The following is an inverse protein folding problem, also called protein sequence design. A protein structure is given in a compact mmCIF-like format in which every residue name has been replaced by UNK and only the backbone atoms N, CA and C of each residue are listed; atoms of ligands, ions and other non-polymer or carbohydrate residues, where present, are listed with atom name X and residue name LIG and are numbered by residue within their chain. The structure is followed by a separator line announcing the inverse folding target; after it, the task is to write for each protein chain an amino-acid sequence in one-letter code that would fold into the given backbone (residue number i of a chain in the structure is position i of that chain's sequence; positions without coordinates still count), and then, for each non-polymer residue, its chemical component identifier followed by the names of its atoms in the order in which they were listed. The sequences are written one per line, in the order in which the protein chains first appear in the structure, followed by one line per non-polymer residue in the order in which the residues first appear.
data_IF_516929107113
#
_entry.id   IF_516929107113
#
_cell.length_a   1.000
_cell.length_b   1.000
_cell.length_c   1.000
_cell.angle_alpha   90.00
_cell.angle_beta   90.00
_cell.angle_gamma   90.00
#
_symmetry.space_group_name_H-M   'P 1'
#
loop_
_entity.id
_entity.type
_entity.pdbx_description
1 polymer ?
#
# COMPACT_ATOMS: atom_id res chain seq x y z
N UNK A 1 -7.24 -13.24 -14.35
CA UNK A 1 -6.71 -12.18 -14.16
C UNK A 1 -6.07 -11.22 -15.18
N UNK A 2 -6.68 -10.39 -15.47
CA UNK A 2 -5.98 -9.61 -16.40
C UNK A 2 -4.63 -8.25 -15.56
N UNK A 3 -3.91 -8.19 -16.19
CA UNK A 3 -2.83 -7.11 -15.41
C UNK A 3 -3.26 -5.94 -15.53
N UNK A 4 -3.65 -5.61 -14.23
CA UNK A 4 -3.63 -4.52 -13.39
C UNK A 4 -2.26 -4.02 -13.27
N UNK A 5 -1.24 -4.66 -12.94
CA UNK A 5 -0.04 -3.92 -12.40
C UNK A 5 0.71 -2.92 -13.17
N UNK A 6 1.30 -2.48 -14.20
CA UNK A 6 1.55 -1.68 -14.73
C UNK A 6 0.38 -0.40 -15.01
N UNK A 7 -0.92 -0.57 -15.42
CA UNK A 7 -1.73 0.67 -15.71
C UNK A 7 -1.53 1.57 -14.74
N UNK A 8 -2.16 1.45 -13.23
CA UNK A 8 -2.24 2.29 -12.85
C UNK A 8 -1.21 3.32 -11.96
N UNK A 9 0.14 2.70 -11.94
CA UNK A 9 1.25 3.50 -11.52
C UNK A 9 2.39 3.84 -12.58
N UNK A 10 1.66 3.75 -13.92
CA UNK A 10 2.88 4.42 -15.01
C UNK A 10 3.18 5.81 -14.57
N UNK A 11 2.39 6.58 -14.02
CA UNK A 11 1.97 7.98 -13.81
C UNK A 11 3.42 8.24 -12.94
N UNK A 12 3.65 7.45 -11.92
CA UNK A 12 4.13 7.60 -10.33
C UNK A 12 5.56 7.44 -11.36
N UNK A 13 5.72 5.93 -12.19
CA UNK A 13 7.00 5.48 -12.36
C UNK A 13 7.80 6.45 -13.48
N UNK A 14 6.95 7.01 -14.02
CA UNK A 14 7.74 7.77 -15.00
C UNK A 14 7.89 8.97 -14.61
N UNK A 15 7.65 9.51 -13.32
CA UNK A 15 7.92 10.75 -12.86
C UNK A 15 9.17 10.51 -12.10
N UNK A 16 9.26 9.39 -11.51
CA UNK A 16 10.35 8.86 -10.25
C UNK A 16 11.39 8.89 -11.38
N UNK A 17 11.12 8.20 -12.34
CA UNK A 17 12.26 7.82 -13.51
C UNK A 17 12.75 9.14 -14.09
N UNK A 18 12.01 10.18 -14.90
CA UNK A 18 12.29 11.21 -15.04
C UNK A 18 13.08 12.06 -14.01
N UNK A 19 12.66 12.28 -12.82
CA UNK A 19 13.02 13.02 -11.73
C UNK A 19 14.25 12.14 -11.49
N UNK A 20 14.72 11.17 -11.37
CA UNK A 20 15.98 10.26 -11.57
C UNK A 20 17.43 10.92 -12.42
N UNK A 21 16.52 10.81 -13.88
CA UNK A 21 17.44 11.55 -14.87
C UNK A 21 17.78 13.12 -14.82
N UNK A 22 17.02 14.34 -13.94
CA UNK A 22 16.63 15.13 -14.29
C UNK A 22 18.25 16.29 -14.50
N UNK A 23 19.19 15.77 -13.87
CA UNK A 23 20.39 16.44 -14.34
C UNK A 23 21.16 16.53 -15.13
N UNK A 24 20.88 14.89 -15.88
CA UNK A 24 21.58 14.48 -17.41
C UNK A 24 20.45 15.56 -18.00
N UNK A 25 18.79 15.58 -17.79
CA UNK A 25 17.99 16.12 -18.91
C UNK A 25 18.46 18.12 -18.92
N UNK A 26 19.07 18.47 -17.61
CA UNK A 26 19.94 19.84 -17.52
C UNK A 26 20.91 20.06 -18.04
N UNK A 27 21.88 19.14 -17.98
CA UNK A 27 22.74 19.20 -18.74
C UNK A 27 22.61 19.61 -20.32
N UNK A 28 22.14 18.45 -20.74
CA UNK A 28 21.40 18.55 -22.83
C UNK A 28 20.75 19.78 -22.90
N UNK A 29 20.25 20.35 -22.13
CA UNK A 29 19.32 21.49 -22.03
C UNK A 29 19.64 22.92 -22.19
N UNK A 30 20.26 23.38 -20.50
CA UNK A 30 21.22 24.08 -20.09
C UNK A 30 22.29 24.40 -20.90
N UNK A 31 23.27 23.34 -20.50
CA UNK A 31 24.60 23.45 -21.37
C UNK A 31 24.84 22.74 -22.82
N UNK A 32 24.11 22.39 -23.64
CA UNK A 32 24.43 21.82 -24.83
C UNK A 32 25.78 21.77 -24.82
N UNK A 33 26.72 21.15 -24.70
CA UNK A 33 27.92 21.43 -25.15
C UNK A 33 26.90 21.14 -26.97
N UNK A 34 28.38 21.43 -27.69
CA UNK A 34 28.47 21.39 -29.41
C UNK A 34 29.17 20.38 -29.54
N UNK A 35 28.38 19.56 -29.27
CA UNK A 35 28.52 17.90 -29.81
C UNK A 35 28.91 18.08 -31.50
N UNK A 36 29.48 17.01 -31.91
CA UNK A 36 29.92 16.60 -33.65
C UNK A 36 28.20 16.57 -33.93
N UNK A 37 27.26 17.60 -34.98
CA UNK A 37 26.28 17.21 -35.42
C UNK A 37 25.43 17.86 -34.71
N UNK A 38 25.49 19.11 -33.84
CA UNK A 38 24.70 19.90 -33.36
C UNK A 38 24.29 20.97 -33.43
N UNK A 39 23.30 21.70 -34.78
CA UNK A 39 23.05 22.99 -35.95
C UNK A 39 22.92 24.16 -34.55
N UNK A 40 22.96 24.98 -34.59
CA UNK A 40 22.65 26.38 -34.05
C UNK A 40 21.21 25.94 -33.35
N UNK A 41 20.42 25.88 -34.62
CA UNK A 41 19.07 25.92 -34.58
C UNK A 41 18.47 25.23 -33.29
N UNK A 42 19.07 23.54 -33.77
CA UNK A 42 18.82 23.10 -32.46
C UNK A 42 19.29 22.92 -31.02
N UNK A 43 20.63 23.64 -30.52
CA UNK A 43 20.93 23.75 -29.74
C UNK A 43 19.75 25.09 -29.09
N UNK A 44 19.05 25.96 -30.09
CA UNK A 44 18.45 26.89 -29.44
C UNK A 44 16.55 26.58 -28.99
N UNK A 45 16.65 25.35 -29.92
CA UNK A 45 15.27 24.18 -29.59
C UNK A 45 15.52 23.66 -28.33
N UNK A 46 16.96 23.20 -28.00
CA UNK A 46 17.27 22.73 -26.26
C UNK A 46 16.86 23.29 -25.24
N UNK A 47 17.29 24.46 -25.31
CA UNK A 47 17.33 25.38 -24.64
C UNK A 47 15.82 26.06 -23.92
N UNK A 48 14.92 25.69 -25.27
CA UNK A 48 13.76 26.53 -25.23
C UNK A 48 12.69 25.52 -24.49
N UNK A 49 13.45 24.14 -24.18
CA UNK A 49 12.75 22.62 -23.85
C UNK A 49 13.21 22.89 -22.25
N UNK A 50 14.08 23.52 -21.83
CA UNK A 50 14.69 23.32 -20.27
C UNK A 50 13.45 23.60 -19.51
N UNK A 51 12.83 22.66 -18.86
CA UNK A 51 12.00 22.85 -17.61
C UNK A 51 12.76 23.70 -16.58
N UNK A 52 12.11 24.86 -16.34
CA UNK A 52 12.21 25.62 -14.98
C UNK A 52 12.24 24.85 -13.34
N UNK A 53 13.02 25.84 -12.88
CA UNK A 53 13.07 25.38 -11.24
C UNK A 53 11.64 25.25 -10.92
N UNK A 54 10.29 26.27 -10.89
CA UNK A 54 9.30 25.42 -10.33
C UNK A 54 8.45 24.31 -11.18
N UNK A 55 8.73 23.87 -12.55
CA UNK A 55 8.18 22.83 -13.09
C UNK A 55 8.89 21.33 -12.43
N UNK A 56 9.93 21.76 -12.19
CA UNK A 56 10.83 20.48 -11.13
C UNK A 56 10.12 20.13 -10.15
N UNK A 57 9.80 21.52 -9.17
CA UNK A 57 8.98 21.40 -7.50
C UNK A 57 7.89 20.62 -7.94
N UNK A 58 7.21 20.81 -8.97
CA UNK A 58 5.72 20.62 -9.54
C UNK A 58 5.77 19.35 -9.85
N UNK A 59 6.75 18.51 -9.96
CA UNK A 59 7.05 16.93 -10.96
C UNK A 59 7.03 16.52 -9.42
N UNK A 60 8.02 16.96 -8.47
CA UNK A 60 8.42 16.40 -7.39
C UNK A 60 6.78 16.38 -6.26
N UNK A 61 6.65 17.58 -6.45
CA UNK A 61 5.35 17.46 -5.54
C UNK A 61 4.32 16.79 -5.92
N UNK A 62 4.27 16.64 -7.25
CA UNK A 62 3.13 15.36 -7.65
C UNK A 62 3.86 14.01 -7.39
N UNK A 63 5.09 13.91 -7.44
CA UNK A 63 5.69 12.40 -7.58
C UNK A 63 5.58 11.90 -6.24
N UNK A 64 5.96 12.96 -4.71
CA UNK A 64 5.79 13.06 -3.38
C UNK A 64 4.06 12.35 -3.09
N UNK A 65 2.77 13.15 -4.14
CA UNK A 65 1.35 12.65 -3.55
C UNK A 65 0.90 11.57 -4.09
N UNK A 66 1.80 10.90 -5.62
CA UNK A 66 1.46 9.86 -5.82
C UNK A 66 2.11 8.84 -5.30
N UNK A 67 3.25 8.49 -4.22
CA UNK A 67 3.69 7.58 -3.84
C UNK A 67 2.97 6.69 -2.68
N UNK A 68 2.24 7.29 -1.95
CA UNK A 68 0.88 6.69 -1.34
C UNK A 68 0.70 5.54 -2.06
N UNK A 69 -0.06 6.03 -2.75
CA UNK A 69 -1.33 5.24 -3.91
C UNK A 69 -0.02 4.15 -4.80
N UNK A 70 1.13 4.67 -5.40
CA UNK A 70 1.90 3.35 -5.76
C UNK A 70 2.64 2.00 -4.46
N UNK A 71 2.56 2.53 -3.37
CA UNK A 71 2.61 1.52 -2.03
C UNK A 71 1.63 0.68 -1.82
N UNK A 72 0.64 1.50 -1.96
CA UNK A 72 -0.94 0.76 -1.73
C UNK A 72 -1.00 -0.13 -2.66
N UNK A 73 -1.24 0.13 -3.96
CA UNK A 73 -1.09 -0.51 -5.04
C UNK A 73 -0.31 -2.09 -4.76
N UNK A 74 1.19 -1.53 -4.67
CA UNK A 74 1.82 -2.71 -5.03
C UNK A 74 1.50 -3.36 -3.12
N UNK A 75 1.05 -2.81 -2.24
CA UNK A 75 0.77 -4.02 -1.17
C UNK A 75 -0.50 -4.73 -1.66
N UNK A 76 -1.60 -4.29 -2.24
CA UNK A 76 -2.69 -5.00 -2.45
C UNK A 76 -2.85 -6.16 -3.87
N UNK A 77 -1.58 -5.96 -4.07
CA UNK A 77 -1.44 -6.46 -5.48
C UNK A 77 -0.60 -8.10 -5.05
N UNK A 78 -0.25 -7.95 -3.75
CA UNK A 78 0.76 -9.46 -3.49
C UNK A 78 -0.63 -10.56 -3.31
N UNK A 79 -0.12 -11.77 -4.00
CA UNK A 79 -0.36 -12.87 -3.52
C UNK A 79 -0.41 -14.09 -2.87
N UNK A 80 1.13 -13.27 -1.85
CA UNK A 80 1.40 -14.40 -0.68
C UNK A 80 1.12 -14.35 0.37
N UNK A 81 0.21 -13.40 0.31
CA UNK A 81 -0.96 -13.01 1.76
C UNK A 81 -2.00 -12.66 1.80
N UNK A 82 -3.09 -12.87 3.29
CA UNK A 82 -4.50 -12.04 2.53
C UNK A 82 -4.41 -10.42 2.59
N UNK A 83 -4.83 -10.08 1.27
CA UNK A 83 -4.81 -8.52 0.59
C UNK A 83 -6.02 -8.08 1.17
N UNK A 84 -7.28 -8.82 1.32
CA UNK A 84 -8.27 -8.26 1.88
C UNK A 84 -8.84 -7.83 3.00
N UNK A 85 -8.23 -8.11 4.04
CA UNK A 85 -7.46 -7.68 5.54
C UNK A 85 -6.86 -6.10 5.41
N UNK A 86 -5.79 -6.68 4.49
CA UNK A 86 -4.69 -4.71 4.96
C UNK A 86 -5.45 -3.94 3.53
N UNK A 87 -6.56 -4.30 2.77
CA UNK A 87 -7.53 -3.32 2.12
C UNK A 87 -8.09 -2.36 3.01
N UNK A 88 -8.37 -2.48 4.33
CA UNK A 88 -8.99 -1.95 5.22
C UNK A 88 -7.98 -1.15 5.98
N UNK A 89 -6.82 -1.51 6.17
CA UNK A 89 -5.75 -0.84 6.66
C UNK A 89 -5.40 0.57 5.24
N UNK A 90 -5.15 0.16 3.74
CA UNK A 90 -3.99 0.47 3.47
C UNK A 90 -5.56 1.46 2.96
N UNK A 91 -6.72 1.58 2.90
CA UNK A 91 -8.06 2.80 2.78
C UNK A 91 -8.16 3.75 3.99
N UNK A 92 -7.28 3.25 4.89
CA UNK A 92 -7.70 3.97 6.15
C UNK A 92 -6.48 5.07 6.20
N UNK A 93 -5.62 4.36 5.85
CA UNK A 93 -4.24 5.16 5.79
C UNK A 93 -3.92 6.24 4.56
N UNK A 94 -4.49 5.87 3.60
CA UNK A 94 -4.57 6.83 2.54
C UNK A 94 -5.73 7.51 2.96
N UNK A 95 -6.74 7.66 3.52
CA UNK A 95 -7.53 8.76 3.57
C UNK A 95 -7.05 9.88 4.83
N UNK A 96 -6.26 9.16 5.81
CA UNK A 96 -5.77 10.42 6.99
C UNK A 96 -4.57 11.06 6.21
N UNK A 97 -3.35 10.25 4.97
CA UNK A 97 -2.67 10.85 4.47
C UNK A 97 -2.92 12.09 3.65
N UNK A 98 -4.40 12.19 3.10
CA UNK A 98 -5.14 12.93 2.03
C UNK A 98 -5.56 14.09 2.95
N UNK A 99 -6.19 13.47 3.80
CA UNK A 99 -6.82 14.37 4.98
C UNK A 99 -5.51 15.69 5.84
N UNK A 100 -4.74 14.93 5.60
CA UNK A 100 -3.46 15.75 6.03
C UNK A 100 -3.11 17.10 5.67
N UNK A 101 -3.07 18.18 6.25
CA UNK A 101 -2.48 19.55 5.51
C UNK A 101 -0.91 19.56 6.18
N UNK A 102 -0.16 19.64 4.77
CA UNK A 102 1.25 19.55 4.84
C UNK A 102 1.60 21.49 5.52
N UNK A 103 1.94 21.75 6.29
CA UNK A 103 2.66 23.35 6.62
C UNK A 103 3.29 23.97 5.25
N UNK A 104 3.07 24.99 5.04
CA UNK A 104 4.13 25.67 4.30
C UNK A 104 3.84 25.05 2.45
N UNK A 105 3.06 24.26 1.84
CA UNK A 105 2.64 23.50 1.04
C UNK A 105 1.56 23.25 0.50
N UNK A 106 1.74 24.96 0.25
CA UNK A 106 0.18 24.83 -0.74
C UNK A 106 -0.48 24.17 -1.96
N UNK A 107 0.59 24.29 -2.07
CA UNK A 107 0.71 23.22 -3.78
C UNK A 107 0.17 21.72 -3.76
N UNK A 108 1.14 21.25 -2.62
CA UNK A 108 0.80 19.55 -2.38
C UNK A 108 -0.70 19.49 -1.72
N UNK A 109 -0.83 20.67 -0.99
CA UNK A 109 -2.32 20.20 -0.20
C UNK A 109 -4.05 20.75 -1.44
N UNK A 110 -3.63 21.35 -2.20
CA UNK A 110 -4.07 21.54 -3.41
C UNK A 110 -4.56 20.18 -3.46
N UNK A 111 -3.39 19.75 -4.53
CA UNK A 111 -3.79 18.03 -4.85
C UNK A 111 -3.79 17.07 -4.06
N UNK A 112 -3.64 16.91 -2.64
CA UNK A 112 -4.51 16.38 -1.95
C UNK A 112 -5.87 16.27 -1.97
N UNK A 113 -6.48 17.71 -1.37
CA UNK A 113 -7.63 18.02 -1.70
C UNK A 113 -8.56 17.44 -3.07
N UNK A 114 -7.57 18.06 -3.89
CA UNK A 114 -8.42 17.34 -5.59
C UNK A 114 -8.12 15.31 -5.42
N UNK A 115 -7.48 14.91 -4.93
CA UNK A 115 -7.32 13.44 -4.67
C UNK A 115 -8.09 13.22 -4.04
N UNK A 116 -8.35 13.44 -2.37
CA UNK A 116 -9.11 12.86 -1.54
C UNK A 116 -11.04 13.38 -1.60
N UNK A 117 -11.36 14.07 -3.13
CA UNK A 117 -12.82 14.51 -3.42
C UNK A 117 -12.87 13.05 -4.37
N UNK A 118 -11.85 12.49 -5.10
CA UNK A 118 -11.65 11.47 -6.54
C UNK A 118 -11.93 10.07 -5.24
N UNK A 119 -11.20 10.52 -4.14
CA UNK A 119 -11.10 9.16 -3.81
C UNK A 119 -12.20 9.07 -2.97
N UNK A 120 -13.03 9.53 -2.19
CA UNK A 120 -14.17 9.93 -1.21
C UNK A 120 -15.26 9.19 -2.53
N UNK A 121 -15.08 9.63 -3.31
CA UNK A 121 -16.39 9.60 -4.79
C UNK A 121 -16.17 8.04 -4.78
N UNK A 122 -15.36 7.67 -5.24
CA UNK A 122 -14.60 6.46 -5.93
C UNK A 122 -14.93 5.52 -4.55
N UNK A 123 -14.53 5.56 -3.30
CA UNK A 123 -15.09 4.59 -1.98
C UNK A 123 -16.33 4.94 -1.96
N UNK A 124 -16.94 5.82 -2.01
CA UNK A 124 -18.43 5.93 -1.59
C UNK A 124 -19.47 5.59 -2.45
N UNK A 125 -19.37 5.51 -3.45
CA UNK A 125 -20.25 5.49 -4.87
C UNK A 125 -19.88 4.73 -5.69
N UNK A 126 -18.74 3.77 -5.78
CA UNK A 126 -18.54 2.67 -6.65
C UNK A 126 -18.04 1.55 -5.80
N UNK A 127 -17.73 1.61 -4.48
CA UNK A 127 -17.59 0.46 -3.71
C UNK A 127 -19.16 -0.12 -3.48
N UNK A 128 -19.54 -1.69 -3.70
CA UNK A 128 -20.66 -2.53 -3.38
C UNK A 128 -20.55 -2.34 -1.62
N UNK A 129 -21.85 -2.93 -1.45
CA UNK A 129 -21.97 -2.82 -0.12
C UNK A 129 -21.03 -4.27 0.24
N UNK A 130 -21.45 -5.31 -0.79
CA UNK A 130 -20.94 -6.64 -0.38
C UNK A 130 -19.29 -6.79 0.06
N UNK A 131 -18.52 -5.64 -1.17
CA UNK A 131 -17.30 -5.43 -0.66
C UNK A 131 -16.76 -4.31 0.06
N UNK A 132 -17.92 -3.81 0.48
CA UNK A 132 -17.64 -2.46 2.23
C UNK A 132 -17.80 -3.67 3.43
N UNK A 133 -18.92 -4.78 3.17
CA UNK A 133 -18.86 -6.05 4.66
C UNK A 133 -17.78 -6.91 3.86
N UNK A 134 -17.23 -7.25 2.69
CA UNK A 134 -16.10 -8.41 3.16
C UNK A 134 -14.82 -7.96 3.59
N UNK A 135 -14.64 -6.82 3.04
CA UNK A 135 -13.60 -6.04 3.76
C UNK A 135 -13.55 -5.84 4.90
N UNK A 136 -15.08 -5.51 5.85
CA UNK A 136 -14.86 -5.13 7.26
C UNK A 136 -14.44 -6.12 8.17
N UNK A 137 -15.44 -7.37 7.89
CA UNK A 137 -15.41 -8.61 8.21
C UNK A 137 -13.99 -9.38 8.41
N UNK A 138 -13.24 -9.00 6.99
CA UNK A 138 -11.79 -9.87 6.98
C UNK A 138 -10.81 -8.65 8.05
N UNK A 139 -11.33 -7.71 8.97
CA UNK A 139 -10.49 -6.19 9.10
C UNK A 139 -10.50 -6.77 10.36
N UNK A 140 -11.83 -7.47 11.20
CA UNK A 140 -12.48 -7.74 12.33
C UNK A 140 -11.61 -9.08 12.34
N UNK A 141 -11.26 -10.07 11.81
CA UNK A 141 -10.69 -11.51 11.33
C UNK A 141 -9.35 -11.33 11.69
N UNK A 142 -8.76 -10.11 11.33
CA UNK A 142 -7.33 -10.32 11.67
C UNK A 142 -6.61 -9.60 12.63
N UNK A 143 -5.93 -10.21 13.47
CA UNK A 143 -5.27 -9.64 14.86
C UNK A 143 -4.82 -7.93 14.79
N UNK A 144 -4.29 -8.28 13.78
CA UNK A 144 -3.93 -6.85 13.27
C UNK A 144 -4.46 -6.06 12.97
N UNK A 145 -5.30 -6.04 12.49
CA UNK A 145 -6.41 -4.55 12.03
C UNK A 145 -7.34 -4.62 13.00
N UNK A 146 -7.65 -5.26 13.73
CA UNK A 146 -8.82 -5.11 14.93
C UNK A 146 -8.43 -3.89 15.81
N UNK A 147 -7.19 -3.89 15.83
CA UNK A 147 -7.14 -2.82 17.00
C UNK A 147 -6.97 -1.58 15.84
N UNK A 148 -6.97 -1.50 14.91
CA UNK A 148 -7.55 -0.01 14.39
C UNK A 148 -8.97 0.08 13.83
N UNK A 149 -9.78 -0.88 14.40
CA UNK A 149 -11.34 -0.55 13.78
C UNK A 149 -12.08 0.01 15.20
N UNK A 150 -13.18 0.53 14.70
CA UNK A 150 -13.68 1.66 15.29
C UNK A 150 -14.48 0.61 16.51
N UNK A 151 -15.15 1.07 17.42
CA UNK A 151 -16.14 0.32 18.08
C UNK A 151 -17.40 -0.17 17.30
N UNK A 152 -18.08 1.31 16.82
CA UNK A 152 -18.80 1.07 16.03
C UNK A 152 -18.51 0.16 14.81
N UNK A 153 -17.62 -0.09 14.31
CA UNK A 153 -17.25 -1.18 13.78
C UNK A 153 -16.76 -2.35 13.50
N UNK A 154 -16.52 -2.69 14.50
CA UNK A 154 -16.54 -3.95 15.75
C UNK A 154 -18.13 -4.72 15.90
N UNK A 155 -19.07 -3.36 16.31
CA UNK A 155 -20.19 -3.96 16.34
C UNK A 155 -21.11 -4.44 15.17
N UNK A 156 -20.69 -3.73 14.33
CA UNK A 156 -21.43 -4.06 12.87
C UNK A 156 -20.67 -5.15 12.46
N UNK A 157 -19.16 -5.93 12.35
CA UNK A 157 -19.01 -6.74 12.04
C UNK A 157 -19.49 -8.40 12.70
N UNK A 158 -19.82 -8.03 13.88
CA UNK A 158 -20.09 -8.77 14.96
C UNK A 158 -21.78 -8.94 14.93
N UNK A 159 -22.66 -8.27 14.44
CA UNK A 159 -23.93 -8.04 13.39
C UNK A 159 -23.72 -8.96 12.56
N UNK A 160 -22.95 -8.58 11.33
CA UNK A 160 -23.22 -9.60 10.18
C UNK A 160 -22.60 -10.81 10.23
N UNK A 161 -21.42 -11.14 10.81
CA UNK A 161 -21.54 -12.24 11.63
C UNK A 161 -22.10 -13.21 11.99
N UNK A 162 -22.62 -13.18 12.88
CA UNK A 162 -24.02 -13.26 13.49
C UNK A 162 -25.33 -13.75 12.97
N UNK A 163 -25.74 -12.28 12.06
CA UNK A 163 -26.60 -13.20 11.37
C UNK A 163 -26.53 -13.65 10.09
N UNK A 164 -25.14 -14.32 9.59
CA UNK A 164 -24.75 -15.33 8.66
C UNK A 164 -24.61 -16.84 9.34
N UNK A 165 -24.30 -16.45 10.59
CA UNK A 165 -24.39 -18.04 11.54
C UNK A 165 -25.56 -18.39 11.84
N UNK A 166 -26.57 -17.17 11.93
CA UNK A 166 -28.02 -17.70 12.10
C UNK A 166 -28.75 -18.56 11.16
N UNK A 167 -28.50 -17.97 9.82
CA UNK A 167 -28.65 -18.14 8.06
C UNK A 167 -28.54 -19.97 7.79
N UNK A 168 -27.09 -19.82 8.09
CA UNK A 168 -26.33 -21.29 7.55
C UNK A 168 -26.62 -22.45 9.14
N UNK A 169 -26.55 -21.57 10.11
CA UNK A 169 -27.22 -22.82 11.20
C UNK A 169 -28.93 -23.38 10.95
N UNK A 170 -29.86 -22.00 10.36
CA UNK A 170 -31.14 -22.56 10.44
C UNK A 170 -30.68 -23.18 8.48
N UNK A 171 -30.39 -23.23 7.53
CA UNK A 171 -30.15 -24.24 6.60
C UNK A 171 -29.49 -25.59 6.85
N UNK A 172 -28.47 -25.74 7.95
CA UNK A 172 -27.99 -26.77 8.41
C UNK A 172 -29.07 -27.51 9.20
N UNK A 173 -30.23 -27.44 9.82
CA UNK A 173 -31.19 -27.71 10.60
C UNK A 173 -32.58 -28.31 9.48
N UNK A 174 -32.83 -28.09 8.27
CA UNK A 174 -33.91 -28.40 7.37
C UNK A 174 -33.32 -29.68 6.91
N UNK A 175 -33.95 -30.74 7.56
CA UNK A 175 -34.07 -31.79 7.82
C UNK A 175 -34.70 -32.34 6.01
N UNK A 176 -33.26 -33.12 4.94
CA UNK A 176 -33.61 -33.72 3.92
C UNK A 176 -34.84 -34.57 3.99
N UNK A 177 -35.74 -34.02 3.69
CA UNK A 177 -36.94 -35.49 3.76
C UNK A 177 -37.46 -35.87 2.81
N UNK A 178 -36.48 -36.97 2.68
CA UNK A 178 -36.89 -38.06 1.99
C UNK A 178 -36.68 -39.32 2.57
N UNK A 179 -37.48 -39.77 3.74
CA UNK A 179 -37.60 -41.20 3.97
C UNK A 179 -38.47 -41.88 3.87
N UNK A 180 -38.91 -43.48 3.11
CA UNK A 180 -40.11 -43.76 3.64
C UNK A 180 -39.62 -44.82 4.98
N UNK A 181 -40.34 -45.47 5.73
CA UNK A 181 -40.29 -45.49 6.94
C UNK A 181 -39.61 -46.62 7.28
N UNK A 182 -38.72 -46.74 8.50
CA UNK A 182 -38.63 -47.77 9.50
C UNK A 182 -37.64 -47.45 10.22
N UNK A 183 -37.84 -48.04 11.85
CA UNK A 183 -37.28 -48.06 13.05
C UNK A 183 -36.45 -47.58 14.15
N UNK A 184 -36.92 -47.10 14.87
CA UNK A 184 -36.01 -46.35 15.89
C UNK A 184 -35.47 -47.53 16.83
N UNK A 185 -34.35 -47.54 17.49
CA UNK A 185 -34.92 -46.08 18.87
C UNK A 185 -33.17 -45.50 19.51
N UNK A 186 -33.62 -44.00 19.92
CA UNK A 186 -32.70 -43.74 21.04
C UNK A 186 -31.26 -43.91 21.28
N UNK A 187 -30.93 -42.17 20.80
CA UNK A 187 -30.05 -41.63 22.40
C UNK A 187 -29.65 -40.59 22.20
N UNK A 188 -30.20 -39.83 23.48
CA UNK A 188 -29.72 -39.08 24.31
C UNK A 188 -28.26 -37.90 24.03
N UNK A 189 -28.61 -36.54 24.56
CA UNK A 189 -28.12 -35.01 23.83
C UNK A 189 -26.52 -35.30 24.81
N UNK A 190 -26.13 -33.95 23.83
CA UNK A 190 -25.24 -33.46 25.14
C UNK A 190 -25.07 -31.51 24.15
N UNK A 191 -25.37 -30.69 24.56
CA UNK A 191 -25.38 -29.30 25.26
C UNK A 191 -24.42 -29.16 24.81
N UNK A 192 -22.89 -28.66 24.68
CA UNK A 192 -21.78 -27.76 24.46
C UNK A 192 -22.12 -25.90 23.99
N UNK A 193 -22.23 -25.03 25.09
CA UNK A 193 -22.03 -23.74 24.61
C UNK A 193 -20.46 -23.22 25.13
N UNK A 194 -19.93 -22.53 23.69
CA UNK A 194 -18.87 -21.97 23.66
C UNK A 194 -19.25 -20.37 24.31
N UNK A 195 -18.46 -20.46 25.25
CA UNK A 195 -18.59 -19.26 25.91
C UNK A 195 -17.44 -18.15 25.23
N UNK A 196 -17.32 -17.48 25.09
CA UNK A 196 -16.48 -16.75 24.71
C UNK A 196 -15.89 -15.56 25.78
N UNK A 197 -14.77 -15.25 26.43
CA UNK A 197 -14.39 -14.51 27.73
C UNK A 197 -14.04 -12.78 26.77
N UNK A 198 -14.88 -11.82 26.98
CA UNK A 198 -14.57 -10.62 26.41
C UNK A 198 -13.50 -10.16 27.49
N UNK A 199 -11.93 -9.88 26.82
CA UNK A 199 -10.85 -9.50 27.78
C UNK A 199 -10.66 -7.56 27.04
N UNK A 200 -10.45 -6.86 28.05
CA UNK A 200 -10.89 -5.64 28.45
C UNK A 200 -9.13 -5.18 27.90
N UNK A 201 -9.05 -3.96 26.97
CA UNK A 201 -8.35 -2.74 27.09
C UNK A 201 -6.89 -2.88 27.32
N UNK A 202 -6.01 -2.23 26.43
CA UNK A 202 -5.08 -0.72 26.77
C UNK A 202 -4.48 -0.72 25.50
N UNK A 203 -4.43 0.56 25.09
CA UNK A 203 -3.93 1.39 24.50
C UNK A 203 -2.44 1.97 24.68
N UNK A 204 -1.58 1.66 23.82
CA UNK A 204 -0.44 2.37 23.77
C UNK A 204 0.85 2.20 22.41
N UNK A 205 1.03 3.29 21.79
CA UNK A 205 2.35 3.44 20.84
C UNK A 205 2.43 3.31 19.22
N UNK A 206 2.36 4.98 19.28
CA UNK A 206 3.14 5.42 17.89
C UNK A 206 4.44 4.51 17.42
N UNK A 207 4.94 4.32 16.58
CA UNK A 207 6.10 3.48 15.83
C UNK A 207 5.99 3.42 14.65
N UNK A 208 6.20 4.75 13.75
CA UNK A 208 6.72 4.64 11.87
C UNK A 208 7.89 5.02 12.63
N UNK A 209 8.91 4.01 12.38
CA UNK A 209 10.41 4.15 12.54
C UNK A 209 10.88 3.13 12.57
N UNK A 210 11.69 2.20 11.55
CA UNK A 210 13.14 1.59 11.65
C UNK A 210 12.60 0.01 11.32
N UNK A 211 12.68 -0.81 10.33
CA UNK A 211 13.32 -1.99 9.88
C UNK A 211 13.22 -2.47 8.45
N UNK A 212 13.86 -2.02 7.65
CA UNK A 212 14.33 -2.64 6.53
C UNK A 212 16.35 -2.45 6.37
N UNK A 213 16.99 -2.72 7.58
CA UNK A 213 18.37 -2.86 7.12
C UNK A 213 18.90 -4.29 7.68
N UNK A 214 18.75 -5.06 6.57
CA UNK A 214 19.80 -6.27 7.25
C UNK A 214 20.51 -6.75 6.78
N UNK A 215 22.20 -6.37 6.82
CA UNK A 215 23.88 -6.51 6.18
C UNK A 215 23.84 -7.22 7.50
N UNK A 216 24.29 -8.67 7.07
CA UNK A 216 25.17 -9.45 7.94
C UNK A 216 26.90 -9.07 7.57
N UNK A 217 27.47 -9.03 9.28
CA UNK A 217 28.95 -9.13 9.49
C UNK A 217 28.63 -10.18 10.14
N UNK A 218 29.73 -11.27 10.74
CA UNK A 218 30.98 -10.75 10.46
C UNK A 218 32.06 -12.47 10.50
N UNK A 219 33.22 -11.92 9.63
CA UNK A 219 34.84 -12.91 9.71
C UNK A 219 34.75 -13.91 10.80
N UNK A 220 35.78 -14.48 11.08
CA UNK A 220 37.17 -14.31 10.34
C UNK A 220 38.19 -15.32 9.97
N UNK A 221 39.16 -15.66 9.42
CA UNK A 221 40.40 -16.18 10.03
C UNK A 221 41.29 -15.66 9.43
N UNK A 222 42.56 -14.99 9.96
CA UNK A 222 44.11 -14.55 9.87
C UNK A 222 45.32 -15.22 8.97
N UNK A 223 46.09 -14.25 8.28
CA UNK A 223 47.26 -14.50 8.11
C UNK A 223 48.20 -14.08 7.20
N UNK A 224 48.72 -13.02 7.36
CA UNK A 224 50.39 -12.39 7.43
C UNK A 224 51.08 -12.77 5.85
N UNK A 225 51.66 -11.76 5.29
CA UNK A 225 52.80 -11.63 5.37
C UNK A 225 53.25 -10.94 3.74
N UNK A 226 53.92 -9.68 4.13
CA UNK A 226 55.04 -8.92 3.65
C UNK A 226 54.74 -8.56 1.95
N UNK A 227 55.50 -7.34 1.60
CA UNK A 227 56.31 -6.34 1.61
C UNK A 227 55.60 -4.92 0.56
N UNK A 228 56.60 -4.05 0.57
CA UNK A 228 56.17 -2.94 0.08
C UNK A 228 57.41 -2.75 -1.09
N UNK A 229 57.31 -2.86 -2.44
CA UNK A 229 58.39 -2.64 -4.07
C UNK A 229 57.60 -0.95 -4.16
N UNK A 230 59.04 -0.05 -4.17
CA UNK A 230 58.91 0.89 -4.16
C UNK A 230 59.45 1.25 -5.84
N UNK A 231 59.05 1.79 -6.84
CA UNK A 231 59.85 1.97 -7.79
C UNK A 231 59.34 3.66 -8.16
N UNK A 232 60.44 4.10 -7.71
CA UNK A 232 60.77 5.62 -8.75
C UNK A 232 61.23 5.71 -10.01
N UNK A 233 61.05 6.97 -10.34
CA UNK A 233 61.41 7.40 -11.49
C UNK A 233 61.54 6.92 -13.44
N UNK A 234 61.18 8.09 -14.18
CA UNK A 234 62.17 7.73 -15.32
C UNK A 234 60.91 7.85 -16.90
N UNK A 235 60.36 8.07 -17.74
CA UNK A 235 60.70 9.67 -18.08
C UNK A 235 59.36 10.04 -18.47
#
# INVERSE_FOLDING_TARGET
VRDFHVRWNSTYLMLTRLLAVQQIINDITYTPQPRTGLTAKHIKKLKSLANNHLDWELLQSLATALTPFYLATRCLSGRQYPTLTLSYWVTQNLHLFLSTEIPDAPLENAFLHLLLNKFRFYFESKVTFEQKRGKLIAAYLDPFTLEELSVEEIDEAESLITNEAKICGAVRQQPTTTTPPSQLPQQQSSSSSITITKRSRVSTINQFKSSCHRTPAATPKSAQTQKPLSIKEEF
#
